data_IF_514488819783
#
_entry.id   IF_514488819783
#
_cell.length_a   1.000
_cell.length_b   1.000
_cell.length_c   1.000
_cell.angle_alpha   90.00
_cell.angle_beta   90.00
_cell.angle_gamma   90.00
#
_symmetry.space_group_name_H-M   'P 1'
#
loop_
_entity.id
_entity.type
_entity.pdbx_description
1 polymer ?
#
# COMPACT_ATOMS: atom_id res chain seq x y z
N UNK A 1 18.01 2.88 -13.62
CA UNK A 1 17.83 3.75 -11.89
C UNK A 1 17.14 3.08 -11.18
N UNK A 2 16.44 1.83 -10.91
CA UNK A 2 15.64 1.74 -9.37
C UNK A 2 16.37 2.35 -8.22
N UNK A 3 16.12 3.99 -7.84
CA UNK A 3 16.04 4.44 -7.09
C UNK A 3 14.89 3.98 -5.94
N UNK A 4 14.97 2.90 -4.58
CA UNK A 4 14.29 2.64 -3.57
C UNK A 4 13.89 4.18 -3.27
N UNK A 5 12.57 5.00 -3.54
CA UNK A 5 12.26 5.65 -2.97
C UNK A 5 11.50 6.05 -1.94
N UNK A 6 12.38 6.60 -0.82
CA UNK A 6 11.84 7.28 0.36
C UNK A 6 11.14 8.60 0.32
N UNK A 7 10.06 8.35 0.66
CA UNK A 7 9.44 10.12 1.41
C UNK A 7 9.95 10.98 0.67
N UNK A 8 10.81 11.06 0.31
CA UNK A 8 11.71 12.62 0.03
C UNK A 8 11.57 12.66 -1.38
N UNK A 9 11.85 11.29 -2.39
CA UNK A 9 12.12 11.22 -3.61
C UNK A 9 10.55 11.12 -4.37
N UNK A 10 9.57 10.67 -4.26
CA UNK A 10 7.96 10.74 -4.54
C UNK A 10 8.18 12.37 -4.01
N UNK A 11 8.13 13.00 -3.09
CA UNK A 11 8.16 15.05 -3.38
C UNK A 11 8.70 15.16 -4.35
N UNK A 12 10.38 14.79 -5.17
CA UNK A 12 11.00 15.41 -6.07
C UNK A 12 10.91 15.09 -7.59
N UNK A 13 10.10 13.90 -7.27
CA UNK A 13 9.56 13.34 -8.36
C UNK A 13 8.15 14.31 -8.80
N UNK A 14 7.04 14.36 -7.81
CA UNK A 14 6.41 15.13 -7.42
C UNK A 14 6.52 16.82 -7.84
N UNK A 15 7.62 16.82 -7.50
CA UNK A 15 8.56 18.43 -8.12
C UNK A 15 8.32 18.78 -9.39
N UNK A 16 9.30 17.72 -10.43
CA UNK A 16 9.64 17.41 -11.45
C UNK A 16 8.06 17.62 -12.72
N UNK A 17 7.47 16.68 -12.26
CA UNK A 17 6.13 16.72 -12.83
C UNK A 17 5.35 17.71 -12.76
N UNK A 18 5.17 18.30 -11.91
CA UNK A 18 4.49 19.49 -11.63
C UNK A 18 5.20 20.86 -12.40
N UNK A 19 6.29 20.50 -12.19
CA UNK A 19 7.14 21.92 -13.32
C UNK A 19 6.98 21.91 -14.89
N UNK A 20 6.58 20.46 -14.76
CA UNK A 20 6.35 20.08 -16.53
C UNK A 20 4.80 20.16 -16.76
N UNK A 21 3.82 19.85 -15.49
CA UNK A 21 2.84 20.23 -16.14
C UNK A 21 2.28 21.23 -14.99
N UNK A 22 1.67 22.38 -15.18
CA UNK A 22 1.31 23.40 -14.51
C UNK A 22 -0.14 22.96 -13.79
N UNK A 23 -1.18 22.32 -14.37
CA UNK A 23 -2.11 21.93 -13.91
C UNK A 23 -1.89 20.63 -12.28
N UNK A 24 -0.81 20.27 -12.74
CA UNK A 24 -0.66 19.08 -11.48
C UNK A 24 0.41 20.09 -10.54
N UNK A 25 0.97 21.01 -10.36
CA UNK A 25 1.35 22.09 -9.88
C UNK A 25 -0.06 22.60 -8.92
N UNK A 26 -0.38 23.02 -9.63
CA UNK A 26 -2.06 23.52 -9.01
C UNK A 26 -2.58 22.68 -7.73
N UNK A 27 -2.71 21.51 -8.47
CA UNK A 27 -3.52 20.14 -7.12
C UNK A 27 -2.31 19.79 -6.39
N UNK A 28 -1.05 19.70 -6.61
CA UNK A 28 -0.08 19.68 -5.49
C UNK A 28 0.11 21.05 -4.60
N UNK A 29 0.20 22.06 -4.84
CA UNK A 29 -0.34 22.84 -4.07
C UNK A 29 -0.87 23.18 -2.96
N UNK A 30 -2.24 23.06 -3.40
CA UNK A 30 -3.16 22.50 -2.73
C UNK A 30 -3.64 21.28 -2.10
N UNK A 31 -2.59 20.39 -2.44
CA UNK A 31 -2.03 19.49 -1.66
C UNK A 31 -1.71 19.18 -0.25
N UNK A 32 -0.56 20.10 -0.79
CA UNK A 32 0.63 20.25 0.16
C UNK A 32 0.11 21.04 1.64
N UNK A 33 -0.62 22.03 1.00
CA UNK A 33 -1.32 23.07 2.21
C UNK A 33 -2.84 22.31 2.92
N UNK A 34 -3.34 21.23 2.46
CA UNK A 34 -4.70 20.45 2.87
C UNK A 34 -4.55 20.01 4.43
N UNK A 35 -6.08 20.25 4.95
CA UNK A 35 -6.25 19.79 6.06
C UNK A 35 -5.92 17.56 5.38
N UNK A 36 -6.05 17.19 4.55
CA UNK A 36 -5.52 16.15 4.41
C UNK A 36 -4.31 15.79 4.83
N UNK A 37 -3.59 16.73 4.63
CA UNK A 37 -2.09 15.92 4.43
C UNK A 37 -1.77 15.70 5.89
N UNK A 38 -2.09 16.86 6.57
CA UNK A 38 -1.64 17.26 7.45
C UNK A 38 -2.47 16.72 9.13
N UNK A 39 -3.30 15.42 8.53
CA UNK A 39 -4.40 14.59 8.94
C UNK A 39 -3.31 13.31 9.07
N UNK A 40 -2.54 12.85 7.77
CA UNK A 40 -1.36 12.13 7.70
C UNK A 40 -1.11 12.15 7.93
N UNK A 41 -0.03 13.05 8.29
CA UNK A 41 1.37 13.36 9.03
C UNK A 41 0.78 13.51 10.74
N UNK A 42 -0.11 13.73 11.13
CA UNK A 42 -0.55 13.47 12.16
C UNK A 42 -0.77 11.97 13.05
N UNK A 43 -1.54 11.37 11.89
CA UNK A 43 -1.58 9.73 12.08
C UNK A 43 -0.54 9.21 11.98
N UNK A 44 0.65 9.23 10.92
CA UNK A 44 2.18 8.94 10.69
C UNK A 44 2.70 9.00 12.49
N UNK A 45 2.77 10.57 12.56
CA UNK A 45 3.40 10.94 13.89
C UNK A 45 2.95 10.10 15.39
N UNK A 46 1.64 9.84 15.07
CA UNK A 46 1.40 9.29 16.61
C UNK A 46 1.26 7.23 16.37
N UNK A 47 1.22 6.59 15.32
CA UNK A 47 1.45 5.67 15.15
C UNK A 47 2.19 4.49 14.61
N UNK A 48 3.23 5.10 13.99
CA UNK A 48 3.93 4.90 13.43
C UNK A 48 5.18 5.16 13.93
N UNK A 49 6.48 4.17 14.29
CA UNK A 49 7.69 3.94 14.54
C UNK A 49 8.56 4.42 13.18
N UNK A 50 8.90 4.98 12.73
CA UNK A 50 9.07 5.12 11.34
C UNK A 50 10.96 5.49 11.56
N UNK A 51 11.72 4.04 10.77
CA UNK A 51 13.24 3.84 11.04
C UNK A 51 13.48 5.70 10.09
N UNK A 52 15.17 5.81 9.85
CA UNK A 52 15.58 6.80 9.19
C UNK A 52 14.86 5.78 7.52
N UNK A 53 15.30 7.14 6.39
CA UNK A 53 14.46 7.13 5.23
C UNK A 53 15.98 6.54 4.67
N UNK A 54 16.09 5.43 3.99
CA UNK A 54 16.67 4.91 3.43
C UNK A 54 16.64 5.02 1.90
N UNK A 55 17.79 5.54 0.78
CA UNK A 55 17.51 6.10 -0.78
C UNK A 55 17.54 5.06 -1.56
N UNK A 56 18.52 3.83 -1.12
CA UNK A 56 19.00 3.08 -2.17
C UNK A 56 18.85 1.73 -1.27
N UNK A 57 18.11 1.09 -2.08
CA UNK A 57 18.14 -0.46 -1.87
C UNK A 57 19.56 -1.22 -1.02
N UNK A 58 20.79 -0.91 -1.17
CA UNK A 58 22.06 -0.44 -0.91
C UNK A 58 22.46 0.01 0.32
N UNK A 59 22.17 1.07 0.41
CA UNK A 59 22.15 1.74 1.92
C UNK A 59 21.24 1.13 2.87
N UNK A 60 19.93 0.27 2.82
CA UNK A 60 19.23 -0.32 3.83
C UNK A 60 19.82 -1.75 3.66
N UNK A 61 20.58 -2.75 2.64
CA UNK A 61 21.51 -3.85 2.57
C UNK A 61 22.97 -3.50 3.97
N UNK A 62 23.61 -2.02 3.59
CA UNK A 62 25.02 -1.70 4.65
C UNK A 62 24.44 -1.54 6.15
N UNK A 63 22.94 -0.71 6.45
CA UNK A 63 22.88 -0.44 7.29
C UNK A 63 21.48 -1.05 7.72
N UNK A 64 20.96 -2.29 7.59
CA UNK A 64 19.86 -2.58 7.72
C UNK A 64 19.20 -2.19 9.54
N UNK A 65 18.02 -2.21 9.36
CA UNK A 65 17.44 -1.51 11.09
C UNK A 65 17.56 -3.35 11.94
N UNK A 66 17.98 -3.02 13.23
CA UNK A 66 18.04 -4.30 14.11
C UNK A 66 16.89 -4.84 14.82
N UNK A 67 16.49 -6.04 14.44
CA UNK A 67 14.90 -6.16 14.90
C UNK A 67 15.07 -8.13 15.06
N UNK A 68 14.48 -8.85 15.69
CA UNK A 68 14.18 -10.27 15.73
C UNK A 68 13.44 -10.59 14.79
N UNK A 69 12.59 -10.25 14.29
CA UNK A 69 11.66 -10.52 13.48
C UNK A 69 11.78 -9.24 12.40
N UNK A 70 11.45 -9.74 11.34
CA UNK A 70 11.00 -8.39 9.77
C UNK A 70 9.63 -9.03 9.29
N UNK A 71 8.25 -8.27 9.30
CA UNK A 71 7.66 -8.50 8.55
C UNK A 71 7.34 -7.62 7.17
N UNK A 72 7.28 -8.15 5.93
CA UNK A 72 6.75 -8.03 4.79
C UNK A 72 5.01 -7.52 4.94
N UNK A 73 4.75 -6.62 4.90
CA UNK A 73 3.25 -6.36 5.19
C UNK A 73 2.45 -6.70 4.01
N UNK A 74 1.20 -6.29 4.14
CA UNK A 74 0.01 -6.31 3.16
C UNK A 74 0.46 -5.59 2.30
N UNK A 75 -0.79 -4.91 1.23
CA UNK A 75 -1.04 -4.56 -0.08
C UNK A 75 -0.16 -5.02 -1.19
N UNK A 76 -0.12 -4.73 -2.66
CA UNK A 76 0.65 -5.27 -3.50
C UNK A 76 1.81 -4.99 -3.45
N UNK A 77 2.77 -5.50 -2.66
CA UNK A 77 4.30 -5.30 -2.34
C UNK A 77 4.55 -6.19 -3.64
N UNK A 78 4.18 -7.46 -3.71
CA UNK A 78 4.53 -8.32 -4.74
C UNK A 78 4.33 -8.32 -6.02
N UNK A 79 3.21 -7.35 -6.73
CA UNK A 79 2.60 -7.27 -7.96
C UNK A 79 3.94 -6.39 -8.79
N UNK A 80 4.63 -7.64 -9.63
CA UNK A 80 5.26 -7.72 -10.48
C UNK A 80 5.62 -6.81 -11.59
N UNK A 81 4.07 -6.28 -12.13
CA UNK A 81 4.12 -4.90 -12.97
C UNK A 81 4.14 -3.57 -12.34
N UNK A 82 4.56 -4.00 -10.87
CA UNK A 82 4.48 -2.50 -10.47
C UNK A 82 6.68 -2.27 -9.73
N UNK A 83 7.32 -1.01 -9.37
CA UNK A 83 8.37 -1.82 -9.37
C UNK A 83 8.80 -2.18 -8.15
N UNK A 84 7.67 -1.95 -6.98
CA UNK A 84 7.75 -2.09 -5.66
C UNK A 84 7.92 -3.87 -5.79
N UNK A 85 7.10 -4.30 -6.86
CA UNK A 85 6.83 -5.63 -7.11
C UNK A 85 8.56 -6.75 -7.33
N UNK A 86 9.29 -6.06 -7.63
CA UNK A 86 10.79 -6.09 -8.22
C UNK A 86 12.06 -5.61 -7.27
N UNK A 87 11.72 -4.93 -6.49
CA UNK A 87 12.30 -4.38 -5.21
C UNK A 87 12.62 -5.32 -4.19
N UNK A 88 14.08 -5.48 -3.88
CA UNK A 88 14.66 -6.95 -3.25
C UNK A 88 14.07 -6.14 -1.53
N UNK A 89 13.85 -4.84 -1.43
CA UNK A 89 13.49 -4.74 -0.02
C UNK A 89 12.14 -5.14 0.14
N UNK A 90 10.86 -5.17 -0.60
CA UNK A 90 9.63 -5.98 -0.42
C UNK A 90 9.84 -7.39 0.22
N UNK A 91 10.97 -8.03 -0.37
CA UNK A 91 11.33 -9.29 0.06
C UNK A 91 12.07 -9.79 1.04
N UNK A 92 12.25 -8.22 2.02
CA UNK A 92 13.59 -8.50 3.27
C UNK A 92 14.52 -9.27 2.88
N UNK A 93 15.31 -8.96 1.48
CA UNK A 93 16.65 -9.40 1.16
C UNK A 93 17.97 -8.24 1.71
N UNK A 94 17.40 -7.33 2.68
CA UNK A 94 18.61 -7.03 3.25
C UNK A 94 18.12 -7.47 4.70
N UNK A 95 17.72 -8.06 5.49
CA UNK A 95 17.81 -8.75 6.58
C UNK A 95 18.82 -9.77 6.47
N UNK A 96 19.88 -9.48 7.62
CA UNK A 96 21.34 -10.21 7.72
C UNK A 96 20.62 -11.23 8.89
N UNK A 97 20.01 -10.92 9.91
CA UNK A 97 19.88 -11.54 11.11
C UNK A 97 18.22 -11.64 11.40
N UNK A 98 17.70 -12.32 12.25
CA UNK A 98 16.40 -12.21 12.50
C UNK A 98 15.50 -13.12 11.35
N UNK A 99 14.04 -13.64 11.78
CA UNK A 99 12.82 -13.98 11.40
C UNK A 99 12.66 -13.07 10.04
N UNK A 100 12.04 -13.80 9.12
CA UNK A 100 11.75 -12.69 7.99
C UNK A 100 10.51 -13.27 7.91
N UNK A 101 9.32 -12.54 7.79
CA UNK A 101 8.07 -12.83 7.46
C UNK A 101 7.15 -12.20 6.54
N UNK A 102 6.04 -12.84 5.42
CA UNK A 102 5.12 -12.00 5.04
C UNK A 102 3.68 -12.24 5.57
N UNK A 103 3.43 -11.58 5.95
CA UNK A 103 1.49 -11.10 6.27
C UNK A 103 0.70 -10.58 5.86
N UNK A 104 -0.16 -11.38 4.84
CA UNK A 104 -0.75 -11.05 3.87
C UNK A 104 -0.57 -10.02 2.40
N UNK A 105 0.54 -10.31 1.84
CA UNK A 105 1.32 -9.86 0.93
C UNK A 105 0.94 -10.68 -0.43
N UNK A 106 0.30 -9.83 -1.26
CA UNK A 106 -0.61 -9.71 -2.63
C UNK A 106 0.12 -9.15 -3.76
N UNK A 107 0.35 -10.27 -4.59
CA UNK A 107 0.64 -10.12 -6.14
C UNK A 107 -0.64 -8.81 -6.99
N UNK A 108 -1.44 -9.12 -6.76
CA UNK A 108 -2.71 -8.08 -7.29
C UNK A 108 -2.68 -8.51 -8.91
N UNK A 109 -2.29 -9.65 -9.19
CA UNK A 109 -1.97 -10.67 -10.76
C UNK A 109 -2.30 -11.95 -10.51
N UNK A 110 -3.08 -12.49 -12.01
CA UNK A 110 -3.15 -13.76 -11.77
C UNK A 110 -1.51 -14.72 -11.97
N UNK A 111 -0.49 -14.37 -12.58
CA UNK A 111 0.22 -14.70 -13.28
C UNK A 111 1.90 -13.99 -13.00
N UNK A 112 2.64 -14.33 -12.94
CA UNK A 112 4.08 -13.57 -13.00
C UNK A 112 4.76 -13.63 -14.59
N UNK A 113 5.24 -12.66 -14.84
CA UNK A 113 6.27 -12.76 -16.11
C UNK A 113 7.52 -13.87 -16.34
N UNK A 114 7.65 -14.82 -17.00
CA UNK A 114 8.53 -15.62 -16.95
C UNK A 114 9.94 -15.33 -16.88
N UNK A 115 10.00 -14.69 -17.14
CA UNK A 115 11.34 -13.65 -16.85
C UNK A 115 12.00 -13.34 -15.52
N UNK A 116 10.43 -12.62 -14.93
CA UNK A 116 10.52 -12.75 -13.46
C UNK A 116 10.03 -14.08 -12.10
N UNK A 117 9.84 -15.09 -12.75
CA UNK A 117 9.47 -16.09 -12.51
C UNK A 117 10.82 -16.35 -11.27
N UNK A 118 11.61 -16.68 -11.51
CA UNK A 118 13.21 -17.40 -10.90
C UNK A 118 13.98 -16.41 -9.99
N UNK A 119 13.89 -14.66 -10.31
CA UNK A 119 14.09 -13.95 -9.38
C UNK A 119 12.94 -13.61 -8.31
N UNK A 120 12.16 -13.94 -8.44
CA UNK A 120 10.72 -13.75 -7.50
C UNK A 120 10.63 -14.91 -6.24
N UNK A 121 11.15 -15.86 -6.81
CA UNK A 121 11.06 -17.35 -6.08
C UNK A 121 12.64 -17.22 -5.28
N UNK A 122 13.18 -17.04 -6.08
CA UNK A 122 14.75 -16.41 -5.00
C UNK A 122 14.32 -15.66 -3.94
N UNK A 123 13.80 -14.51 -4.12
CA UNK A 123 13.25 -13.65 -2.97
C UNK A 123 12.47 -14.41 -2.06
N UNK A 124 11.58 -15.05 -2.52
CA UNK A 124 9.94 -15.54 -1.26
C UNK A 124 11.09 -16.50 -0.16
N UNK A 125 11.75 -17.80 -1.35
CA UNK A 125 12.50 -18.72 -0.73
C UNK A 125 13.55 -18.48 0.85
N UNK A 126 13.80 -17.16 0.86
CA UNK A 126 14.77 -16.65 1.62
C UNK A 126 13.42 -16.01 3.02
N UNK A 127 12.23 -16.19 2.67
CA UNK A 127 11.06 -16.00 3.64
C UNK A 127 11.05 -17.47 4.84
N UNK A 128 10.88 -16.69 5.93
CA UNK A 128 10.96 -18.42 6.72
C UNK A 128 9.46 -18.32 7.09
N UNK A 129 8.43 -17.81 7.01
CA UNK A 129 7.08 -17.43 7.18
C UNK A 129 6.32 -16.90 5.80
N UNK A 130 5.48 -17.32 5.26
CA UNK A 130 5.06 -16.73 4.28
C UNK A 130 3.39 -17.27 4.23
N UNK A 131 2.02 -15.96 3.96
CA UNK A 131 1.12 -15.70 3.85
C UNK A 131 0.66 -14.76 2.60
N UNK A 132 -0.13 -15.23 2.43
CA UNK A 132 -0.53 -14.26 1.21
C UNK A 132 -2.01 -13.82 1.30
N UNK A 133 -2.63 -13.22 0.69
CA UNK A 133 -3.54 -12.04 0.96
C UNK A 133 -5.12 -12.47 0.23
N UNK A 134 -4.78 -13.47 -1.01
CA UNK A 134 -5.47 -13.69 -2.08
C UNK A 134 -5.20 -15.50 -2.41
N UNK A 135 -6.26 -16.55 -3.34
CA UNK A 135 -6.15 -17.63 -3.84
C UNK A 135 -5.41 -17.99 -4.36
N UNK A 136 -5.31 -16.40 -5.36
CA UNK A 136 -4.47 -16.09 -6.77
C UNK A 136 -2.98 -16.34 -6.32
N UNK A 137 -2.77 -15.49 -5.65
CA UNK A 137 -1.07 -15.56 -5.06
C UNK A 137 -0.72 -17.58 -4.46
N UNK A 138 -1.72 -17.82 -3.74
CA UNK A 138 -1.35 -18.74 -3.54
C UNK A 138 -0.98 -20.03 -5.35
N UNK A 139 -1.85 -19.97 -5.80
CA UNK A 139 -1.26 -20.72 -7.06
C UNK A 139 -0.12 -20.34 -7.73
N UNK A 140 0.21 -19.25 -7.74
CA UNK A 140 1.50 -18.32 -7.87
C UNK A 140 2.64 -18.81 -7.63
N UNK A 141 2.60 -18.78 -6.34
CA UNK A 141 3.61 -19.52 -5.10
C UNK A 141 3.66 -21.07 -5.66
N UNK A 142 2.42 -21.96 -5.94
CA UNK A 142 2.84 -23.54 -6.25
C UNK A 142 3.11 -23.82 -7.41
N UNK A 143 2.90 -22.60 -8.70
CA UNK A 143 3.71 -22.74 -10.26
C UNK A 143 5.23 -22.11 -9.35
N UNK A 144 5.63 -21.66 -8.77
CA UNK A 144 6.87 -21.35 -8.55
C UNK A 144 7.72 -22.32 -7.95
N UNK A 145 6.74 -23.15 -6.96
CA UNK A 145 7.20 -24.37 -6.01
C UNK A 145 7.41 -24.69 -4.69
N UNK A 146 6.79 -23.23 -4.19
CA UNK A 146 6.71 -22.45 -2.89
C UNK A 146 5.52 -23.82 -2.12
N UNK A 147 5.25 -24.44 -1.57
CA UNK A 147 4.60 -25.24 -0.73
C UNK A 147 3.65 -24.72 0.59
N UNK A 148 4.62 -24.02 1.36
CA UNK A 148 4.56 -23.60 2.90
C UNK A 148 3.72 -22.36 3.00
N UNK A 149 2.82 -22.22 2.01
CA UNK A 149 2.30 -20.96 2.28
C UNK A 149 0.59 -20.97 2.14
N UNK A 150 0.33 -19.65 3.22
CA UNK A 150 -1.29 -19.83 3.57
C UNK A 150 -1.94 -18.67 3.35
N UNK A 151 -3.65 -18.50 3.09
CA UNK A 151 -3.82 -17.33 2.64
C UNK A 151 -4.38 -16.85 4.10
N UNK A 152 -4.54 -15.66 4.62
CA UNK A 152 -4.77 -14.93 5.64
C UNK A 152 -5.74 -13.64 5.07
N UNK A 153 -6.37 -13.20 5.95
CA UNK A 153 -7.06 -12.02 5.98
C UNK A 153 -6.70 -10.50 5.86
N UNK A 154 -6.78 -9.63 4.82
CA UNK A 154 -5.80 -8.35 5.71
C UNK A 154 -5.71 -7.99 6.88
N UNK A 155 -4.16 -7.26 7.00
CA UNK A 155 -4.54 -7.04 8.62
C UNK A 155 -5.61 -6.02 9.38
N UNK A 156 -6.12 -5.43 8.31
CA UNK A 156 -7.08 -4.31 8.91
C UNK A 156 -8.40 -5.30 9.77
N UNK A 157 -8.46 -6.63 9.38
CA UNK A 157 -9.39 -7.67 10.31
C UNK A 157 -8.36 -8.42 11.76
N UNK A 158 -7.73 -7.94 11.93
CA UNK A 158 -6.89 -8.27 13.08
C UNK A 158 -7.16 -7.32 14.19
N UNK A 159 -7.52 -5.95 13.84
CA UNK A 159 -8.07 -5.32 14.97
C UNK A 159 -10.00 -5.21 15.04
N UNK A 160 -10.41 -5.41 16.52
CA UNK A 160 -11.81 -5.46 16.49
C UNK A 160 -12.46 -4.02 16.16
N UNK A 161 -13.78 -3.90 16.30
CA UNK A 161 -14.28 -2.44 15.99
C UNK A 161 -14.43 -1.59 17.15
N UNK A 162 -13.93 -1.62 18.27
CA UNK A 162 -13.62 -1.42 19.18
C UNK A 162 -12.42 -0.66 19.36
N UNK A 163 -11.40 -1.79 18.76
CA UNK A 163 -10.04 -1.06 18.71
C UNK A 163 -9.91 0.21 17.67
N UNK A 164 -10.51 -0.13 16.71
CA UNK A 164 -10.83 1.02 15.30
C UNK A 164 -11.47 1.96 15.54
N UNK A 165 -12.55 1.89 16.93
CA UNK A 165 -13.30 3.38 17.38
C UNK A 165 -12.61 4.28 18.07
N UNK A 166 -11.19 3.82 18.60
CA UNK A 166 -10.34 4.33 19.03
C UNK A 166 -9.42 4.91 18.49
N UNK A 167 -9.34 4.94 16.93
CA UNK A 167 -8.00 5.67 16.01
C UNK A 167 -9.12 6.57 14.66
N UNK A 168 -10.27 6.32 15.11
CA UNK A 168 -11.21 6.74 14.33
C UNK A 168 -11.24 8.67 14.45
N UNK A 169 -11.40 8.82 13.34
CA UNK A 169 -12.03 10.65 13.66
C UNK A 169 -13.07 10.57 13.83
N UNK A 170 -13.72 11.21 15.25
CA UNK A 170 -14.84 11.68 15.19
C UNK A 170 -15.40 12.93 14.43
N UNK A 171 -16.32 12.49 13.22
CA UNK A 171 -16.35 13.10 12.19
C UNK A 171 -18.33 12.68 12.57
N UNK A 172 -18.70 13.61 12.96
CA UNK A 172 -20.66 13.67 12.87
C UNK A 172 -20.99 14.39 11.89
N UNK A 173 -21.94 13.06 10.96
CA UNK A 173 -22.55 14.06 9.90
C UNK A 173 -24.17 13.73 10.70
N UNK A 174 -24.46 15.09 10.33
CA UNK A 174 -26.24 15.44 10.83
C UNK A 174 -27.22 15.21 10.15
N UNK A 175 -26.97 14.13 8.67
CA UNK A 175 -27.61 13.64 7.80
C UNK A 175 -27.52 12.12 7.21
N UNK A 176 -28.36 11.51 6.98
CA UNK A 176 -28.03 10.53 6.23
C UNK A 176 -27.44 10.41 5.26
N UNK A 177 -26.71 10.16 4.55
CA UNK A 177 -25.68 10.33 3.45
C UNK A 177 -25.10 8.70 2.79
N UNK A 178 -25.01 8.26 2.03
CA UNK A 178 -24.17 7.67 0.99
C UNK A 178 -22.68 8.05 0.65
N UNK A 179 -21.70 6.96 0.85
CA UNK A 179 -20.49 7.28 0.92
C UNK A 179 -20.21 6.68 -0.58
N UNK A 180 -19.58 7.24 -1.37
CA UNK A 180 -19.14 7.47 -2.90
C UNK A 180 -17.18 6.21 -2.86
N UNK A 181 -16.82 5.65 -2.74
CA UNK A 181 -15.44 5.18 -2.81
C UNK A 181 -15.23 4.82 -4.22
N UNK A 182 -14.53 5.68 -4.91
CA UNK A 182 -14.38 5.16 -6.66
C UNK A 182 -13.58 5.86 -7.35
N UNK A 183 -12.00 5.12 -7.20
CA UNK A 183 -10.65 5.35 -7.90
C UNK A 183 -10.71 5.74 -9.68
N UNK A 184 -11.51 5.38 -9.93
CA UNK A 184 -11.48 5.26 -11.32
C UNK A 184 -12.31 6.66 -11.90
N UNK A 185 -12.86 7.18 -10.72
CA UNK A 185 -14.15 8.10 -11.65
C UNK A 185 -15.18 8.11 -12.68
N UNK A 186 -15.83 6.81 -12.13
CA UNK A 186 -16.64 6.24 -13.14
C UNK A 186 -17.41 7.23 -13.17
N UNK A 187 -18.28 7.03 -14.64
CA UNK A 187 -19.31 8.16 -14.99
C UNK A 187 -20.60 7.04 -14.71
N UNK A 188 -20.98 5.76 -14.40
CA UNK A 188 -21.85 4.60 -13.84
C UNK A 188 -22.02 5.22 -12.38
N UNK A 189 -20.99 5.27 -11.42
CA UNK A 189 -20.92 5.13 -10.20
C UNK A 189 -21.50 6.47 -9.83
N UNK A 190 -20.78 7.48 -10.93
CA UNK A 190 -21.22 8.55 -10.45
C UNK A 190 -22.85 8.92 -11.04
N UNK A 191 -22.79 8.66 -11.42
CA UNK A 191 -24.61 8.43 -12.58
C UNK A 191 -25.53 8.23 -11.16
N UNK A 192 -25.40 6.72 -10.75
CA UNK A 192 -25.85 5.72 -9.77
C UNK A 192 -26.04 6.48 -8.85
N UNK A 193 -25.02 6.98 -8.21
CA UNK A 193 -25.04 7.64 -6.91
C UNK A 193 -25.92 8.93 -6.48
N UNK A 194 -25.95 10.18 -7.86
CA UNK A 194 -26.89 11.32 -8.13
C UNK A 194 -28.07 10.94 -7.69
N UNK A 195 -28.86 9.35 -8.63
CA UNK A 195 -29.90 9.26 -8.86
C UNK A 195 -30.64 8.60 -7.83
N UNK A 196 -29.70 7.57 -6.82
CA UNK A 196 -29.46 7.60 -5.54
C UNK A 196 -30.23 8.25 -4.66
N UNK A 197 -29.02 9.49 -4.51
CA UNK A 197 -29.00 10.55 -3.52
C UNK A 197 -30.54 10.95 -3.79
N UNK A 198 -30.80 11.41 -4.33
CA UNK A 198 -32.15 12.29 -5.47
C UNK A 198 -33.38 11.44 -5.09
N UNK A 199 -33.51 9.86 -4.89
CA UNK A 199 -34.11 9.30 -5.07
C UNK A 199 -34.99 8.92 -3.44
N UNK A 200 -33.40 8.89 -2.63
CA UNK A 200 -33.65 8.69 -0.99
C UNK A 200 -33.30 9.84 -0.73
N UNK A 201 -33.44 11.11 -0.88
CA UNK A 201 -33.13 12.82 -0.34
C UNK A 201 -31.66 12.47 0.19
N UNK A 202 -30.46 11.77 0.37
CA UNK A 202 -29.62 12.02 1.16
C UNK A 202 -28.07 12.49 0.66
N UNK A 203 -27.38 12.97 1.60
CA UNK A 203 -26.40 13.39 1.19
C UNK A 203 -25.03 12.64 0.33
N UNK A 204 -24.63 12.51 -0.91
CA UNK A 204 -23.04 12.36 -1.26
C UNK A 204 -21.80 12.87 -0.74
N UNK A 205 -21.28 11.78 -0.23
CA UNK A 205 -20.03 12.24 0.55
C UNK A 205 -18.76 11.24 -0.70
N UNK A 206 -17.89 11.84 -1.46
CA UNK A 206 -16.63 11.17 -2.01
C UNK A 206 -15.18 11.14 -1.61
N UNK A 207 -14.84 10.35 -1.60
CA UNK A 207 -13.23 9.89 -0.97
C UNK A 207 -12.48 10.62 -2.21
N UNK A 208 -13.04 10.76 -3.60
CA UNK A 208 -12.33 10.88 -4.54
C UNK A 208 -13.52 11.69 -5.32
N UNK A 209 -12.71 12.57 -5.98
CA UNK A 209 -13.50 14.12 -6.80
C UNK A 209 -12.54 13.98 -8.56
#
# INVERSE_FOLDING_TARGET
DVESRGLGDVYKRQAYICAKFPSRFVGYLKYKNSLRKTNFENFWNKYYHLTKCYKTFDELKNNPPEADLFIAGSDQIWNTMMENGKDPAYYLQFVKNGIRAAYAASFSVSEIPDELKNQTKAFIESIDYVSVREKSALKILDDLGIKDACVVLDPVFLLSREEWDCVESKIEFDDKYILVYDFENSDSVKSFSLQYAKKHKVKIYSLYN
#
